data_IF_198293826306
#
_entry.id   IF_198293826306
#
_cell.length_a   1.000
_cell.length_b   1.000
_cell.length_c   1.000
_cell.angle_alpha   90.00
_cell.angle_beta   90.00
_cell.angle_gamma   90.00
#
_symmetry.space_group_name_H-M   'P 1'
#
loop_
_entity.id
_entity.type
_entity.pdbx_description
1 polymer ?
#
# COMPACT_ATOMS: atom_id res chain seq x y z
N UNK A 1 32.58 32.78 1.40
CA UNK A 1 32.97 31.51 2.01
C UNK A 1 33.92 31.07 1.30
N UNK A 2 35.01 30.31 2.33
CA UNK A 2 35.98 29.40 1.30
C UNK A 2 35.58 28.29 0.88
N UNK A 3 35.22 27.56 0.40
CA UNK A 3 34.98 26.34 -0.46
C UNK A 3 36.03 25.23 -0.18
N UNK A 4 36.89 25.58 -0.12
CA UNK A 4 38.06 24.87 -0.03
C UNK A 4 38.38 24.17 1.90
N UNK A 5 37.46 24.99 2.30
CA UNK A 5 37.99 24.60 3.97
C UNK A 5 37.66 22.80 4.30
N UNK A 6 38.25 22.62 5.25
CA UNK A 6 38.35 20.96 5.12
C UNK A 6 37.52 20.86 6.35
N UNK A 7 36.22 20.33 6.78
CA UNK A 7 35.42 19.76 7.80
C UNK A 7 35.36 18.54 8.39
N UNK A 8 35.55 18.06 9.27
CA UNK A 8 35.60 17.06 9.97
C UNK A 8 34.04 16.09 10.65
N UNK A 9 33.46 15.47 9.82
CA UNK A 9 32.70 14.92 9.86
C UNK A 9 32.38 13.90 11.19
N UNK A 10 30.27 14.20 11.64
CA UNK A 10 29.99 13.06 12.99
C UNK A 10 30.35 11.78 12.13
N UNK A 11 29.96 11.37 12.97
CA UNK A 11 29.93 9.75 13.07
C UNK A 11 28.28 9.49 12.53
N UNK A 12 27.50 10.42 12.94
CA UNK A 12 26.14 10.17 12.42
C UNK A 12 25.73 11.31 11.08
N UNK A 13 26.67 11.50 10.75
CA UNK A 13 26.71 12.40 9.33
C UNK A 13 27.08 11.30 8.22
N UNK A 14 28.50 10.42 8.59
CA UNK A 14 28.72 9.93 7.74
C UNK A 14 28.13 8.37 7.60
N UNK A 15 27.26 8.08 8.67
CA UNK A 15 25.64 7.51 8.78
C UNK A 15 24.78 7.50 7.35
N UNK A 16 23.90 8.53 7.72
CA UNK A 16 23.46 9.37 6.78
C UNK A 16 23.96 9.40 5.36
N UNK A 17 25.45 9.93 5.23
CA UNK A 17 25.94 10.27 3.85
C UNK A 17 25.57 8.65 3.38
N UNK A 18 26.33 7.58 3.55
CA UNK A 18 26.12 5.90 3.64
C UNK A 18 24.77 5.58 3.02
N UNK A 19 24.15 6.23 3.87
CA UNK A 19 23.06 5.74 3.70
C UNK A 19 22.30 6.60 1.79
N UNK A 20 22.69 7.24 2.02
CA UNK A 20 22.65 8.50 0.77
C UNK A 20 23.49 7.87 -0.52
N UNK A 21 24.55 7.37 -0.32
CA UNK A 21 25.67 6.63 -1.17
C UNK A 21 24.97 5.48 -1.92
N UNK A 22 24.24 4.46 -0.80
CA UNK A 22 24.28 3.76 -0.68
C UNK A 22 22.58 2.93 -1.92
N UNK A 23 21.83 4.54 -1.07
CA UNK A 23 20.01 4.24 -2.08
C UNK A 23 19.40 5.38 -2.91
N UNK A 24 20.62 6.28 -3.62
CA UNK A 24 20.22 6.86 -4.26
C UNK A 24 20.23 7.01 -5.37
N UNK A 25 20.69 5.60 -6.23
CA UNK A 25 21.04 5.12 -7.49
C UNK A 25 19.53 4.92 -7.73
N UNK A 26 18.48 4.32 -6.90
CA UNK A 26 17.35 3.16 -6.66
C UNK A 26 16.17 4.35 -5.99
N UNK A 27 16.77 5.88 -5.28
CA UNK A 27 15.69 6.21 -4.81
C UNK A 27 15.69 7.89 -5.95
N UNK A 28 16.35 8.18 -6.23
CA UNK A 28 16.68 9.48 -7.17
C UNK A 28 15.60 9.35 -8.37
N UNK A 29 14.63 10.43 -8.18
CA UNK A 29 13.49 10.98 -9.03
C UNK A 29 12.37 9.76 -8.68
N UNK A 30 12.41 9.32 -7.46
CA UNK A 30 11.16 8.27 -6.99
C UNK A 30 10.49 9.39 -6.21
N UNK A 31 8.90 9.19 -6.35
CA UNK A 31 7.99 10.13 -5.57
C UNK A 31 8.03 9.67 -4.22
N UNK A 32 8.23 11.62 -3.44
CA UNK A 32 7.99 11.03 -2.01
C UNK A 32 7.01 11.26 -1.43
N UNK A 33 6.28 11.38 -1.74
CA UNK A 33 4.94 11.40 -1.69
C UNK A 33 4.51 10.22 -2.43
N UNK A 34 2.83 9.25 -1.60
CA UNK A 34 2.53 8.69 -2.30
C UNK A 34 1.65 9.00 -3.73
N UNK A 35 1.54 8.47 -4.77
CA UNK A 35 0.72 9.27 -5.88
C UNK A 35 -0.78 8.95 -5.26
N UNK A 36 -1.68 10.34 -6.20
CA UNK A 36 -2.74 10.59 -5.49
C UNK A 36 -3.57 9.32 -5.73
N UNK A 37 -4.83 8.69 -4.82
CA UNK A 37 -5.59 7.96 -4.94
C UNK A 37 -6.46 7.80 -6.37
N UNK A 38 -6.35 6.74 -7.01
CA UNK A 38 -7.02 6.65 -8.72
C UNK A 38 -8.47 5.99 -8.53
N UNK A 39 -8.18 5.48 -7.54
CA UNK A 39 -9.46 4.41 -7.02
C UNK A 39 -10.10 4.79 -6.05
N UNK A 40 -11.56 4.54 -5.25
CA UNK A 40 -12.12 4.34 -4.74
C UNK A 40 -12.88 3.46 -4.31
N UNK A 41 -13.02 2.13 -3.58
CA UNK A 41 -13.60 0.54 -3.46
C UNK A 41 -14.19 0.77 -1.97
N UNK A 42 -15.27 0.51 -2.08
CA UNK A 42 -16.21 0.05 -0.58
C UNK A 42 -15.99 -1.59 -0.64
N UNK A 43 -15.78 -2.56 0.49
CA UNK A 43 -15.92 -3.61 0.80
C UNK A 43 -16.70 -3.85 1.70
N UNK A 44 -17.55 -4.65 1.89
CA UNK A 44 -18.22 -5.25 2.89
C UNK A 44 -18.04 -6.70 3.02
N UNK A 45 -18.46 -7.31 4.26
CA UNK A 45 -18.33 -9.17 4.30
C UNK A 45 -19.28 -9.31 5.64
N UNK A 46 -19.64 -10.51 5.18
CA UNK A 46 -20.67 -10.97 6.22
C UNK A 46 -20.26 -12.68 6.50
N UNK A 47 -20.96 -13.66 7.42
CA UNK A 47 -20.40 -14.80 7.59
C UNK A 47 -21.51 -15.52 6.14
N UNK A 48 -21.71 -14.62 5.66
CA UNK A 48 -22.44 -15.76 4.39
C UNK A 48 -22.04 -14.85 2.60
N UNK A 49 -21.43 -14.00 2.84
CA UNK A 49 -20.84 -13.66 1.67
C UNK A 49 -20.28 -12.09 1.60
N UNK A 50 -19.84 -11.84 0.73
CA UNK A 50 -19.24 -10.52 0.31
C UNK A 50 -19.59 -9.74 -0.76
N UNK A 51 -19.48 -8.33 -0.73
CA UNK A 51 -19.19 -7.65 -1.85
C UNK A 51 -18.71 -6.62 -1.86
N UNK A 52 -18.39 -5.58 -2.66
CA UNK A 52 -17.78 -4.49 -3.28
C UNK A 52 -18.06 -3.42 -4.71
N UNK A 53 -18.04 -2.44 -4.05
CA UNK A 53 -18.59 -1.46 -4.96
C UNK A 53 -17.57 -0.33 -5.53
N UNK A 54 -17.36 -0.08 -6.92
CA UNK A 54 -16.11 1.22 -6.94
C UNK A 54 -17.05 2.38 -8.07
N UNK A 55 -17.41 3.68 -6.98
CA UNK A 55 -18.38 4.32 -7.88
C UNK A 55 -17.43 5.14 -8.96
N UNK A 56 -16.11 5.21 -8.88
CA UNK A 56 -15.51 6.14 -9.99
C UNK A 56 -15.43 5.16 -11.12
N UNK A 57 -15.97 3.80 -11.38
CA UNK A 57 -15.52 3.05 -12.57
C UNK A 57 -17.32 2.41 -12.52
N UNK A 58 -18.40 2.79 -11.95
CA UNK A 58 -19.52 1.97 -11.64
C UNK A 58 -19.44 0.32 -12.06
N UNK A 59 -18.82 -0.46 -11.27
CA UNK A 59 -18.59 -1.78 -11.02
C UNK A 59 -18.31 -1.84 -9.92
N UNK A 60 -19.38 -3.22 -9.47
CA UNK A 60 -19.86 -4.07 -8.10
C UNK A 60 -19.40 -5.48 -8.51
N UNK A 61 -18.97 -5.73 -7.55
CA UNK A 61 -18.41 -7.48 -7.76
C UNK A 61 -19.15 -7.93 -6.12
N UNK A 62 -19.84 -9.15 -6.21
CA UNK A 62 -20.30 -9.52 -4.53
C UNK A 62 -19.61 -11.70 -5.05
N UNK A 63 -19.81 -12.43 -3.99
CA UNK A 63 -19.90 -13.25 -3.64
C UNK A 63 -20.62 -13.79 -2.70
N UNK A 64 -20.78 -15.40 -2.34
CA UNK A 64 -20.90 -16.47 -1.42
C UNK A 64 -19.53 -16.79 -0.70
N UNK A 65 -19.39 -16.65 0.33
CA UNK A 65 -18.63 -17.48 1.31
C UNK A 65 -18.88 -18.90 1.16
N UNK A 66 -17.82 -19.91 1.23
CA UNK A 66 -18.19 -21.49 1.20
C UNK A 66 -18.31 -21.84 2.83
N UNK A 67 -19.34 -22.96 3.15
CA UNK A 67 -19.47 -23.97 4.13
C UNK A 67 -18.13 -23.52 4.70
N UNK A 68 -16.87 -23.61 4.39
CA UNK A 68 -15.52 -23.72 5.16
C UNK A 68 -15.01 -22.27 5.17
N UNK A 69 -15.32 -21.62 4.40
CA UNK A 69 -15.16 -19.98 4.54
C UNK A 69 -15.76 -19.00 5.59
N UNK A 70 -16.93 -19.70 5.62
CA UNK A 70 -17.99 -18.93 6.79
C UNK A 70 -17.86 -19.20 8.55
N UNK A 71 -17.15 -19.99 8.26
CA UNK A 71 -16.58 -20.56 9.91
C UNK A 71 -15.32 -19.74 9.84
N UNK A 72 -14.70 -18.63 9.04
CA UNK A 72 -13.34 -18.03 9.73
C UNK A 72 -13.76 -16.84 10.14
N UNK A 73 -13.24 -16.24 10.98
CA UNK A 73 -13.01 -15.11 12.13
C UNK A 73 -13.73 -14.05 10.95
N UNK A 74 -15.02 -13.05 11.30
CA UNK A 74 -15.18 -12.03 10.52
C UNK A 74 -13.97 -11.28 10.26
N UNK A 75 -13.27 -10.80 10.39
CA UNK A 75 -11.66 -9.61 10.28
C UNK A 75 -11.42 -10.08 9.07
N UNK A 76 -10.79 -12.08 9.28
CA UNK A 76 -10.49 -13.07 7.98
C UNK A 76 -10.89 -12.60 6.68
N UNK A 77 -12.25 -12.74 6.56
CA UNK A 77 -13.18 -12.62 6.07
C UNK A 77 -13.00 -11.31 5.57
N UNK A 78 -13.09 -10.13 5.98
CA UNK A 78 -13.11 -8.59 5.57
C UNK A 78 -11.87 -8.85 4.93
N UNK A 79 -10.26 -8.65 5.64
CA UNK A 79 -9.40 -8.74 4.51
C UNK A 79 -9.38 -9.45 3.39
N UNK A 80 -10.14 -10.77 3.13
CA UNK A 80 -10.49 -11.61 1.50
C UNK A 80 -11.40 -10.84 0.70
N UNK A 81 -12.49 -10.30 1.54
CA UNK A 81 -13.00 -9.38 0.57
C UNK A 81 -12.61 -8.68 -0.04
N UNK A 82 -11.77 -7.79 0.69
CA UNK A 82 -10.95 -6.81 -0.28
C UNK A 82 -9.60 -7.04 -0.95
N UNK A 83 -9.16 -8.80 -0.47
CA UNK A 83 -8.18 -8.90 -1.62
C UNK A 83 -9.28 -9.61 -3.24
N UNK A 84 -10.33 -10.01 -2.63
CA UNK A 84 -11.33 -10.11 -3.88
C UNK A 84 -11.58 -9.26 -4.87
N UNK A 85 -11.97 -7.99 -3.98
CA UNK A 85 -12.20 -6.81 -4.30
C UNK A 85 -11.36 -6.21 -5.28
N UNK A 86 -10.42 -6.08 -4.94
CA UNK A 86 -8.83 -5.69 -5.45
C UNK A 86 -8.13 -6.54 -6.87
N UNK A 87 -8.89 -8.08 -6.80
CA UNK A 87 -8.61 -8.86 -8.10
C UNK A 87 -9.61 -8.48 -8.83
N UNK A 88 -10.78 -8.15 -8.79
CA UNK A 88 -11.89 -8.03 -9.97
C UNK A 88 -11.74 -6.66 -10.17
N UNK A 89 -11.31 -5.60 -9.36
CA UNK A 89 -11.62 -4.23 -10.20
C UNK A 89 -10.24 -3.53 -10.33
N UNK A 90 -9.43 -4.17 -9.86
CA UNK A 90 -8.05 -3.85 -9.87
C UNK A 90 -7.18 -4.57 -11.29
#
# INVERSE_FOLDING_TARGET
>A
MDYDSVVNLSKDSLVEIQWWVNNVSEKNGKLIRPCPVQLWIQTDSSLSGWGAFCPDLDLLCNGRWSILESNYHINYLELLANFMSLKFIG
#
